data_IF_053096150072
#
_entry.id   IF_053096150072
#
_cell.length_a   1.000
_cell.length_b   1.000
_cell.length_c   1.000
_cell.angle_alpha   90.00
_cell.angle_beta   90.00
_cell.angle_gamma   90.00
#
_symmetry.space_group_name_H-M   'P 1'
#
loop_
_entity.id
_entity.type
_entity.pdbx_description
1 polymer ?
#
# COMPACT_ATOMS: atom_id res chain seq x y z
N UNK A 1 -16.41 -11.34 -19.80
CA UNK A 1 -17.43 -11.41 -19.28
C UNK A 1 -17.27 -11.59 -17.37
N UNK A 2 -17.08 -10.80 -16.73
CA UNK A 2 -16.64 -11.07 -15.24
C UNK A 2 -17.67 -11.10 -14.37
N UNK A 3 -17.99 -12.38 -13.83
CA UNK A 3 -18.65 -12.76 -13.02
C UNK A 3 -19.20 -11.62 -12.12
N UNK A 4 -20.10 -11.11 -11.90
CA UNK A 4 -20.48 -10.07 -10.74
C UNK A 4 -20.77 -11.40 -9.57
N UNK A 5 -20.41 -11.28 -8.22
CA UNK A 5 -20.52 -12.29 -7.28
C UNK A 5 -21.74 -11.65 -6.86
N UNK A 6 -22.79 -11.89 -7.26
CA UNK A 6 -24.24 -12.02 -6.36
C UNK A 6 -23.38 -12.66 -4.47
N UNK A 7 -24.21 -12.00 -3.36
CA UNK A 7 -24.18 -12.04 -2.34
C UNK A 7 -25.46 -12.24 -1.98
N UNK A 8 -25.97 -12.86 -1.32
CA UNK A 8 -26.90 -12.96 -0.75
C UNK A 8 -27.37 -12.56 0.83
N UNK A 9 -28.22 -12.15 1.41
CA UNK A 9 -27.59 -11.31 2.69
C UNK A 9 -29.60 -11.59 3.16
N UNK A 10 -29.43 -12.40 4.72
CA UNK A 10 -30.37 -12.01 4.97
C UNK A 10 -29.88 -10.54 6.39
N UNK A 11 -30.53 -9.87 6.01
CA UNK A 11 -30.29 -8.56 7.66
C UNK A 11 -30.95 -9.18 8.85
N UNK A 12 -29.95 -9.37 9.82
CA UNK A 12 -30.14 -9.21 11.37
C UNK A 12 -30.57 -11.45 11.02
N UNK A 13 -30.16 -12.22 10.62
CA UNK A 13 -30.28 -13.19 10.93
C UNK A 13 -31.93 -13.91 11.09
N UNK A 14 -32.81 -12.98 10.57
CA UNK A 14 -34.61 -13.21 10.73
C UNK A 14 -34.62 -14.44 9.37
N UNK A 15 -34.99 -15.26 10.03
CA UNK A 15 -34.81 -16.62 8.90
C UNK A 15 -36.80 -16.38 8.25
N UNK A 16 -37.19 -15.82 8.81
CA UNK A 16 -38.45 -14.86 8.04
C UNK A 16 -38.47 -13.79 7.32
N UNK A 17 -37.49 -13.19 7.20
CA UNK A 17 -37.45 -12.00 6.28
C UNK A 17 -36.71 -12.94 4.94
N UNK A 18 -37.71 -12.08 3.41
CA UNK A 18 -37.31 -12.07 2.19
C UNK A 18 -35.76 -12.15 1.73
N UNK A 19 -35.15 -12.86 0.77
CA UNK A 19 -33.64 -12.74 0.18
C UNK A 19 -33.68 -11.72 -0.56
N UNK A 20 -32.64 -10.93 0.08
CA UNK A 20 -32.11 -9.48 -0.86
C UNK A 20 -31.27 -9.98 -1.17
N UNK A 21 -30.84 -9.41 -2.83
CA UNK A 21 -30.10 -9.36 -3.61
C UNK A 21 -29.21 -8.61 -4.12
N UNK A 22 -27.97 -8.04 -3.31
CA UNK A 22 -26.94 -7.08 -3.48
C UNK A 22 -25.86 -7.74 -4.47
N UNK A 23 -25.72 -6.30 -5.58
CA UNK A 23 -24.63 -6.15 -6.43
C UNK A 23 -23.77 -5.08 -6.23
N UNK A 24 -22.54 -5.85 -6.15
CA UNK A 24 -21.31 -4.46 -6.21
C UNK A 24 -21.53 -3.52 -7.63
N UNK A 25 -21.55 -2.07 -7.20
CA UNK A 25 -20.99 -1.01 -8.17
C UNK A 25 -19.73 -0.59 -8.25
N UNK A 26 -19.21 -1.41 -7.51
CA UNK A 26 -17.13 -0.99 -7.36
C UNK A 26 -16.58 -2.50 -7.56
N UNK A 27 -15.31 -2.20 -8.02
CA UNK A 27 -14.55 -3.03 -8.39
C UNK A 27 -14.00 -3.96 -6.46
N UNK A 28 -14.74 -5.06 -6.47
CA UNK A 28 -14.73 -5.64 -4.98
C UNK A 28 -13.48 -5.68 -4.52
N UNK A 29 -12.76 -5.50 -3.31
CA UNK A 29 -11.61 -6.55 -2.36
C UNK A 29 -11.99 -8.20 -2.71
N UNK A 30 -11.01 -8.90 -2.54
CA UNK A 30 -11.01 -9.78 -2.62
C UNK A 30 -11.20 -11.11 -3.65
N UNK A 31 -11.39 -10.10 -5.18
CA UNK A 31 -11.52 -10.78 -6.46
C UNK A 31 -10.03 -11.45 -6.79
N UNK A 32 -10.04 -12.25 -7.15
CA UNK A 32 -8.67 -12.80 -7.75
C UNK A 32 -7.78 -11.78 -8.53
N UNK A 33 -9.21 -11.02 -9.46
CA UNK A 33 -8.60 -10.04 -10.77
C UNK A 33 -8.61 -8.99 -10.32
N UNK A 34 -9.33 -8.34 -9.08
CA UNK A 34 -9.16 -7.31 -8.50
C UNK A 34 -7.66 -6.28 -8.79
N UNK A 35 -6.36 -7.27 -8.09
CA UNK A 35 -5.29 -6.33 -7.91
C UNK A 35 -4.90 -5.97 -9.30
N UNK A 36 -4.89 -7.28 -10.65
CA UNK A 36 -4.79 -7.04 -11.62
C UNK A 36 -5.41 -5.43 -12.62
N UNK A 37 -6.32 -5.83 -12.24
CA UNK A 37 -7.58 -4.52 -12.70
C UNK A 37 -7.10 -2.90 -11.99
N UNK A 38 -7.05 -3.39 -10.96
CA UNK A 38 -5.93 -1.85 -9.86
C UNK A 38 -4.63 -1.50 -10.47
N UNK A 39 -4.15 -2.58 -10.68
CA UNK A 39 -2.67 -2.26 -11.57
C UNK A 39 -2.76 -1.79 -12.77
N UNK A 40 -3.73 -1.98 -13.41
CA UNK A 40 -3.60 -2.17 -15.01
C UNK A 40 -4.06 -0.37 -15.14
N UNK A 41 -5.31 -0.44 -14.47
CA UNK A 41 -5.85 1.06 -14.76
C UNK A 41 -4.92 2.32 -14.29
N UNK A 42 -3.92 1.96 -12.87
CA UNK A 42 -2.89 2.54 -12.76
C UNK A 42 -1.74 2.84 -14.00
N UNK A 43 -1.42 1.44 -13.95
CA UNK A 43 -0.24 1.96 -15.23
C UNK A 43 -0.73 2.76 -16.35
N UNK A 44 -1.91 2.48 -16.36
CA UNK A 44 -2.29 2.67 -18.24
C UNK A 44 -2.83 4.37 -18.01
N UNK A 45 -3.09 4.95 -16.82
CA UNK A 45 -2.71 6.41 -16.62
C UNK A 45 -1.39 6.95 -16.23
N UNK A 46 -0.10 6.33 -15.81
CA UNK A 46 0.47 6.75 -15.59
C UNK A 46 1.16 6.84 -17.09
N UNK A 47 0.98 5.95 -18.05
CA UNK A 47 1.82 6.16 -19.85
C UNK A 47 0.72 7.28 -20.26
N UNK A 48 -0.77 7.40 -19.80
CA UNK A 48 -0.83 8.22 -20.75
C UNK A 48 -0.87 10.02 -20.12
N UNK A 49 -0.50 10.00 -18.95
CA UNK A 49 -0.05 11.32 -18.60
C UNK A 49 1.43 11.56 -18.58
N UNK A 50 2.61 10.15 -18.74
CA UNK A 50 3.77 10.69 -18.59
C UNK A 50 4.47 11.76 -18.91
N UNK A 51 4.05 12.67 -19.73
CA UNK A 51 4.29 13.94 -20.37
C UNK A 51 4.22 15.07 -19.30
N UNK A 52 3.13 15.16 -18.67
CA UNK A 52 2.60 16.03 -17.93
C UNK A 52 3.43 16.03 -16.10
N UNK A 53 3.44 14.24 -15.67
CA UNK A 53 3.66 13.97 -14.72
C UNK A 53 4.71 13.05 -14.87
N UNK A 54 6.33 13.49 -15.27
CA UNK A 54 6.86 12.57 -15.52
C UNK A 54 7.79 11.90 -14.72
N UNK A 55 7.58 12.54 -13.05
CA UNK A 55 8.23 11.60 -12.53
C UNK A 55 7.16 10.70 -11.60
N UNK A 56 6.51 11.04 -11.46
CA UNK A 56 5.53 10.12 -11.13
C UNK A 56 4.70 8.77 -11.81
N UNK A 57 5.03 9.22 -13.28
CA UNK A 57 4.57 7.87 -14.38
C UNK A 57 5.43 7.05 -13.87
N UNK A 58 6.70 7.34 -13.62
CA UNK A 58 8.07 6.04 -13.60
C UNK A 58 7.75 5.74 -12.43
N UNK A 59 7.67 6.80 -11.64
CA UNK A 59 7.55 5.85 -10.03
C UNK A 59 6.59 4.81 -9.92
N UNK A 60 5.44 5.46 -10.63
CA UNK A 60 4.05 4.32 -10.88
C UNK A 60 4.41 3.27 -11.05
N UNK A 61 5.18 3.19 -12.47
CA UNK A 61 5.40 1.92 -13.48
C UNK A 61 6.62 0.43 -12.92
N UNK A 62 7.17 1.99 -12.47
CA UNK A 62 8.32 1.08 -11.82
C UNK A 62 8.31 0.72 -10.43
N UNK A 63 7.82 1.49 -9.42
CA UNK A 63 8.16 1.43 -8.30
C UNK A 63 6.89 1.61 -7.27
N UNK A 64 5.40 0.55 -8.13
CA UNK A 64 4.33 0.39 -7.24
C UNK A 64 4.19 -0.73 -6.82
N UNK A 65 4.12 -1.97 -6.29
CA UNK A 65 3.69 -2.80 -6.15
C UNK A 65 1.91 -3.09 -5.19
N UNK A 66 1.02 -3.35 -6.07
CA UNK A 66 -0.06 -3.52 -6.17
C UNK A 66 -0.44 -2.47 -5.26
N UNK A 67 -0.66 -1.95 -4.63
CA UNK A 67 -1.22 -0.51 -3.68
C UNK A 67 -0.34 0.30 -2.91
N UNK A 68 0.99 -0.42 -3.04
CA UNK A 68 1.78 -0.12 -2.21
C UNK A 68 2.94 1.32 -3.01
N UNK A 69 3.41 2.36 -3.39
CA UNK A 69 4.31 3.04 -4.04
C UNK A 69 5.09 3.35 -2.91
N UNK A 70 6.49 3.15 -3.27
CA UNK A 70 8.23 3.01 -2.24
C UNK A 70 9.09 3.74 -3.71
N UNK A 71 9.20 5.14 -3.42
CA UNK A 71 10.73 5.30 -4.34
C UNK A 71 11.46 6.40 -3.65
N UNK A 72 12.46 6.34 -3.66
CA UNK A 72 13.39 7.64 -3.42
C UNK A 72 13.82 8.96 -4.43
N UNK A 73 14.67 9.69 -4.04
CA UNK A 73 14.64 10.70 -5.21
C UNK A 73 16.41 11.20 -4.20
N UNK A 74 17.25 11.37 -4.88
CA UNK A 74 18.40 12.03 -3.74
C UNK A 74 18.27 13.31 -3.71
N UNK A 75 17.37 14.53 -4.50
CA UNK A 75 17.18 15.54 -4.12
C UNK A 75 15.48 15.74 -3.54
N UNK A 76 15.87 17.01 -2.61
CA UNK A 76 14.63 17.13 -2.37
C UNK A 76 13.12 17.57 -3.03
N UNK A 77 14.12 18.95 -3.76
CA UNK A 77 13.28 19.78 -4.45
C UNK A 77 12.08 18.60 -5.71
N UNK A 78 13.40 17.19 -6.10
CA UNK A 78 12.62 16.68 -6.74
C UNK A 78 11.31 15.19 -5.99
N UNK A 79 11.81 15.33 -5.17
CA UNK A 79 10.92 14.78 -3.86
C UNK A 79 9.93 15.48 -3.74
N UNK A 80 9.79 16.51 -3.63
CA UNK A 80 8.70 17.59 -3.33
C UNK A 80 8.16 17.97 -4.75
N UNK A 81 8.67 18.17 -6.20
CA UNK A 81 7.92 17.43 -7.05
C UNK A 81 7.36 16.19 -7.52
N UNK A 82 7.56 15.35 -7.33
CA UNK A 82 7.49 13.47 -7.10
C UNK A 82 6.54 13.75 -6.50
N UNK A 83 6.20 14.31 -5.09
CA UNK A 83 5.04 14.22 -4.54
C UNK A 83 4.01 15.06 -5.13
N UNK A 84 4.03 15.79 -5.46
CA UNK A 84 2.35 16.99 -6.86
C UNK A 84 2.34 16.16 -7.58
N UNK A 85 3.21 15.72 -8.45
CA UNK A 85 2.98 14.94 -9.30
C UNK A 85 2.25 13.69 -9.10
N UNK A 86 2.55 12.74 -7.66
CA UNK A 86 1.81 11.88 -7.70
C UNK A 86 0.23 12.48 -7.32
N UNK A 87 0.26 13.43 -6.22
CA UNK A 87 -0.87 13.40 -5.67
C UNK A 87 -2.24 14.08 -6.57
N UNK A 88 -1.56 14.78 -8.15
CA UNK A 88 -2.31 15.11 -9.41
C UNK A 88 -2.40 14.01 -10.14
N UNK A 89 -1.75 13.10 -10.48
CA UNK A 89 -1.71 11.98 -11.54
C UNK A 89 -3.07 10.78 -10.71
N UNK A 90 -2.77 10.54 -8.92
CA UNK A 90 -3.71 9.51 -8.91
C UNK A 90 -5.62 10.63 -8.60
N UNK A 91 -5.10 11.78 -8.05
CA UNK A 91 -6.50 12.39 -7.91
C UNK A 91 -7.20 12.51 -9.82
N UNK A 92 -6.54 12.70 -10.78
CA UNK A 92 -6.63 12.62 -12.59
C UNK A 92 -7.23 10.80 -12.49
N UNK A 93 -7.51 9.68 -11.62
CA UNK A 93 -7.84 8.85 -11.79
C UNK A 93 -8.82 8.69 -10.46
N UNK A 94 -9.53 9.44 -10.02
CA UNK A 94 -10.16 9.00 -8.61
C UNK A 94 -9.81 8.68 -7.75
N UNK A 95 -8.40 8.46 -7.51
CA UNK A 95 -7.22 7.60 -6.49
C UNK A 95 -6.94 8.80 -5.36
N UNK A 96 -6.92 8.44 -4.21
CA UNK A 96 -6.05 8.97 -3.31
C UNK A 96 -5.38 8.69 -2.33
N UNK A 97 -4.36 8.61 -2.41
CA UNK A 97 -3.24 7.97 -1.85
C UNK A 97 -3.07 8.61 -0.36
N UNK A 98 -3.25 7.54 0.86
CA UNK A 98 -3.34 7.61 2.38
C UNK A 98 -1.45 6.81 2.98
N UNK A 99 -2.00 7.40 3.65
CA UNK A 99 -0.66 6.86 4.76
C UNK A 99 0.72 7.51 4.66
N UNK A 100 1.13 8.61 3.78
CA UNK A 100 2.55 9.21 3.25
C UNK A 100 3.15 9.02 3.97
N UNK A 101 4.27 8.83 4.14
CA UNK A 101 5.44 8.72 4.99
C UNK A 101 7.15 9.33 4.21
N UNK A 102 7.64 10.04 4.50
CA UNK A 102 8.48 10.41 4.21
C UNK A 102 10.03 11.28 5.20
N UNK A 103 11.36 10.50 4.72
CA UNK A 103 12.27 10.92 5.74
C UNK A 103 12.28 12.70 5.69
N UNK A 104 12.08 12.57 4.94
CA UNK A 104 12.04 14.37 4.32
C UNK A 104 10.86 15.06 5.29
N UNK A 105 10.95 16.01 6.15
CA UNK A 105 10.34 16.30 7.04
C UNK A 105 9.81 17.99 6.01
N UNK A 106 10.79 18.41 4.81
CA UNK A 106 9.70 19.44 3.72
C UNK A 106 8.95 18.61 3.08
N UNK A 107 8.67 17.41 2.95
CA UNK A 107 7.66 16.79 1.88
C UNK A 107 6.59 16.61 2.75
N UNK A 108 6.86 16.03 4.58
CA UNK A 108 5.75 15.84 4.90
C UNK A 108 4.70 17.01 5.80
N UNK A 109 5.81 18.67 5.76
CA UNK A 109 5.31 19.76 5.76
C UNK A 109 3.91 19.80 4.39
N UNK A 110 4.25 19.77 3.54
CA UNK A 110 3.49 19.89 2.32
C UNK A 110 2.38 19.02 2.27
N UNK A 111 2.63 18.03 2.99
CA UNK A 111 1.44 16.52 2.58
C UNK A 111 0.28 16.98 3.73
N UNK A 112 -0.75 17.10 3.08
CA UNK A 112 -2.58 17.06 4.38
C UNK A 112 -2.44 16.06 5.46
N UNK A 113 -2.30 16.90 6.53
CA UNK A 113 -2.61 15.60 7.72
C UNK A 113 -2.78 14.70 7.64
N UNK A 114 -4.29 14.90 6.73
CA UNK A 114 -5.41 13.45 6.74
C UNK A 114 -4.56 12.24 5.51
N UNK A 115 -3.47 13.04 4.60
CA UNK A 115 -2.97 12.04 4.27
C UNK A 115 -1.77 11.46 4.69
N UNK A 116 -1.22 11.60 5.41
CA UNK A 116 -0.23 11.41 6.57
C UNK A 116 -0.35 10.27 6.94
N UNK A 117 0.99 9.21 7.59
CA UNK A 117 0.51 8.25 8.21
C UNK A 117 0.64 8.68 9.59
N UNK A 118 -0.17 7.58 10.13
CA UNK A 118 -0.43 8.23 11.80
C UNK A 118 0.86 8.12 12.51
N UNK A 119 0.42 9.22 13.61
CA UNK A 119 1.93 9.39 14.49
C UNK A 119 3.06 10.09 13.82
N UNK A 120 2.45 11.17 12.91
CA UNK A 120 3.59 11.92 12.70
C UNK A 120 3.57 12.75 13.20
N UNK A 121 4.82 13.73 14.04
CA UNK A 121 4.95 14.38 14.85
C UNK A 121 5.91 15.28 14.13
N UNK A 122 5.45 16.75 13.27
CA UNK A 122 6.39 17.02 12.78
C UNK A 122 7.17 18.52 14.04
N UNK A 123 6.90 18.39 15.26
CA UNK A 123 7.47 19.51 16.19
C UNK A 123 8.30 18.56 17.05
N UNK A 124 8.24 17.73 17.60
CA UNK A 124 9.40 16.44 17.21
C UNK A 124 9.90 15.75 16.96
N UNK A 125 10.01 16.23 15.62
CA UNK A 125 10.90 15.79 14.42
C UNK A 125 10.99 13.79 14.57
N UNK A 126 9.79 13.22 15.31
CA UNK A 126 10.08 11.83 15.07
C UNK A 126 8.74 11.45 14.13
N UNK A 127 9.34 10.63 13.35
CA UNK A 127 9.01 9.83 12.57
C UNK A 127 8.48 8.19 12.47
N UNK A 128 7.47 7.56 12.39
CA UNK A 128 7.15 6.54 12.56
C UNK A 128 8.03 5.16 11.88
N UNK A 129 7.62 3.95 12.23
CA UNK A 129 8.39 2.84 11.86
C UNK A 129 6.45 2.83 10.93
N UNK A 130 7.24 2.11 8.98
CA UNK A 130 5.81 1.62 8.40
C UNK A 130 6.48 0.29 7.99
N UNK A 131 5.41 -0.60 8.15
CA UNK A 131 5.64 -1.68 7.74
C UNK A 131 5.18 -1.92 6.13
N UNK A 132 5.88 -2.18 5.49
CA UNK A 132 5.76 -2.32 3.70
C UNK A 132 5.94 -3.16 2.83
N UNK A 133 5.64 -3.84 2.25
CA UNK A 133 5.99 -5.20 1.55
C UNK A 133 6.90 -6.21 2.04
N UNK A 134 6.53 -6.57 3.56
CA UNK A 134 7.24 -7.11 4.41
C UNK A 134 8.87 -6.88 5.12
N UNK A 135 8.99 -5.68 4.93
CA UNK A 135 9.99 -4.70 5.15
C UNK A 135 9.42 -4.06 6.62
N UNK A 136 9.93 -3.50 7.43
CA UNK A 136 9.61 -2.03 8.42
C UNK A 136 10.95 -1.18 7.71
N UNK A 137 10.21 -0.07 7.49
CA UNK A 137 10.99 1.30 7.15
C UNK A 137 10.86 2.03 8.68
N UNK A 138 12.14 2.61 8.87
CA UNK A 138 12.56 3.57 9.90
C UNK A 138 13.05 4.40 9.32
N UNK A 139 12.03 5.64 8.67
CA UNK A 139 12.18 6.68 8.18
C UNK A 139 13.03 7.97 8.23
N UNK A 140 13.39 7.95 10.10
CA UNK A 140 14.35 8.94 10.50
C UNK A 140 15.28 8.85 10.02
N UNK A 141 15.81 7.41 10.56
CA UNK A 141 17.17 7.01 10.24
C UNK A 141 17.58 6.08 8.70
N UNK A 142 16.36 6.59 7.93
CA UNK A 142 16.20 5.60 6.75
C UNK A 142 16.86 4.43 6.37
N UNK A 143 16.58 3.66 7.45
CA UNK A 143 16.54 2.24 7.90
C UNK A 143 15.71 1.08 7.71
N UNK A 144 16.09 0.04 6.52
CA UNK A 144 15.25 -0.92 6.94
C UNK A 144 15.43 -2.01 7.72
N UNK A 145 14.45 -2.65 8.34
CA UNK A 145 14.16 -3.68 9.13
C UNK A 145 13.36 -4.85 9.43
N UNK A 146 13.47 -5.73 10.21
CA UNK A 146 13.02 -7.04 9.70
C UNK A 146 12.48 -7.38 11.62
N UNK A 147 11.41 -8.09 11.45
CA UNK A 147 10.59 -8.07 12.98
C UNK A 147 10.86 -9.24 12.74
N UNK A 148 11.78 -9.94 14.56
CA UNK A 148 12.53 -11.18 14.74
C UNK A 148 11.33 -11.97 14.87
N UNK A 149 11.51 -13.26 14.03
CA UNK A 149 10.39 -14.21 14.50
C UNK A 149 10.60 -14.73 15.27
N UNK A 150 10.22 -14.66 16.46
CA UNK A 150 10.25 -14.64 18.02
C UNK A 150 9.55 -16.06 17.90
N UNK A 151 10.30 -17.38 18.49
CA UNK A 151 9.62 -18.72 18.50
C UNK A 151 9.45 -18.79 20.42
N UNK A 152 8.40 -18.37 20.67
CA UNK A 152 7.51 -18.40 22.42
C UNK A 152 8.28 -19.65 22.75
N UNK A 153 8.17 -19.93 23.92
CA UNK A 153 8.49 -21.18 24.70
C UNK A 153 7.20 -21.71 24.78
N UNK A 154 6.93 -22.98 24.35
CA UNK A 154 5.46 -23.73 24.44
C UNK A 154 4.11 -23.32 23.74
N UNK A 155 4.26 -22.84 22.53
CA UNK A 155 3.63 -22.75 21.02
C UNK A 155 3.52 -24.33 21.05
N UNK A 156 2.43 -24.57 21.06
CA UNK A 156 1.88 -25.83 19.99
C UNK A 156 1.63 -25.49 18.46
N UNK A 157 2.73 -25.74 17.65
CA UNK A 157 2.54 -25.69 16.27
C UNK A 157 1.66 -26.16 15.34
N UNK A 158 0.95 -25.38 14.94
CA UNK A 158 -0.48 -25.93 13.98
C UNK A 158 0.43 -25.34 12.80
N UNK A 159 -0.35 -26.01 11.31
CA UNK A 159 0.21 -25.92 10.00
C UNK A 159 -0.43 -24.20 9.83
N UNK A 160 -1.65 -23.57 10.56
CA UNK A 160 -2.18 -22.73 10.49
C UNK A 160 -0.63 -21.42 10.94
N UNK A 161 -0.35 -21.84 12.07
CA UNK A 161 0.84 -20.69 12.74
C UNK A 161 1.97 -20.95 12.15
N UNK A 162 2.77 -22.05 11.69
CA UNK A 162 4.06 -21.91 10.50
C UNK A 162 3.38 -21.20 9.57
N UNK A 163 2.61 -21.40 8.56
CA UNK A 163 2.54 -20.33 7.49
C UNK A 163 2.12 -19.35 7.75
N UNK A 164 1.34 -18.88 9.04
CA UNK A 164 1.43 -17.31 9.00
C UNK A 164 3.17 -17.16 9.39
N UNK A 165 3.49 -17.76 10.55
CA UNK A 165 5.15 -17.14 10.88
C UNK A 165 6.05 -17.07 9.63
N UNK A 166 5.93 -17.94 8.63
CA UNK A 166 6.32 -18.44 7.36
C UNK A 166 6.35 -17.28 6.00
N UNK A 167 4.91 -16.59 6.51
CA UNK A 167 4.04 -15.52 5.73
C UNK A 167 5.08 -14.09 6.48
N UNK A 168 5.11 -13.91 7.87
CA UNK A 168 5.95 -13.00 8.12
C UNK A 168 7.37 -12.95 7.92
N UNK A 169 8.12 -13.37 7.28
CA UNK A 169 9.36 -13.85 6.66
C UNK A 169 9.53 -13.18 5.11
N UNK A 170 8.24 -13.40 4.59
CA UNK A 170 7.31 -12.74 3.18
C UNK A 170 8.53 -11.51 2.78
N UNK A 171 9.56 -11.70 1.75
CA UNK A 171 10.42 -10.70 1.74
C UNK A 171 10.80 -11.02 -0.35
N UNK A 172 9.59 -9.79 -0.94
CA UNK A 172 9.79 -10.00 -2.50
C UNK A 172 10.60 -8.96 -2.64
N UNK A 173 11.31 -8.62 -1.75
CA UNK A 173 12.49 -7.46 -2.06
C UNK A 173 13.76 -7.95 -2.42
N UNK A 174 14.01 -9.30 -1.50
CA UNK A 174 15.26 -10.25 -1.39
C UNK A 174 16.35 -10.20 -0.82
N UNK A 175 16.15 -8.82 -0.02
CA UNK A 175 17.02 -8.54 1.50
C UNK A 175 16.97 -9.59 2.52
N UNK A 176 16.43 -10.41 2.21
CA UNK A 176 16.63 -11.74 3.01
C UNK A 176 17.53 -13.04 2.54
N UNK A 177 17.07 -12.75 1.42
CA UNK A 177 17.90 -14.13 0.58
C UNK A 177 19.11 -13.72 0.41
N UNK A 178 19.70 -15.00 0.49
CA UNK A 178 21.48 -14.57 0.33
C UNK A 178 22.25 -15.00 -0.97
N UNK A 179 21.36 -15.24 -1.57
CA UNK A 179 22.31 -15.57 -3.02
C UNK A 179 21.58 -15.03 -4.46
N UNK A 180 22.73 -13.59 -4.70
CA UNK A 180 22.78 -12.97 -5.56
C UNK A 180 22.93 -14.04 -7.13
#
# INVERSE_FOLDING_TARGET
>A
MTKVTNEFYKRNLDSTAELEVFQFNRLVFGINSAPFMAQFVTQEHARKYAKKFPLASEAVLEATYMDDTITSVVDEKVGIQLYKELTLLWGSAGMFARKRLSNLVKVLKITPKNDRAEHINLDSGELPAMKTLGVVWKAKPDLFSFHSVTTEENTVYTKRILLKKMATLFDPLGFLQGWH
#
